data_IF_748052152436
#
_entry.id   IF_748052152436
#
_cell.length_a   1.000
_cell.length_b   1.000
_cell.length_c   1.000
_cell.angle_alpha   90.00
_cell.angle_beta   90.00
_cell.angle_gamma   90.00
#
_symmetry.space_group_name_H-M   'P 1'
#
loop_
_entity.id
_entity.type
_entity.pdbx_description
1 polymer ?
#
# COMPACT_ATOMS: atom_id res chain seq x y z
N UNK A 1 13.59 -22.69 -12.91
CA UNK A 1 14.19 -22.75 -11.96
C UNK A 1 13.37 -22.91 -10.55
N UNK A 2 13.48 -23.80 -10.15
CA UNK A 2 13.28 -23.43 -8.57
C UNK A 2 14.29 -23.41 -7.71
N UNK A 3 13.78 -21.69 -7.31
CA UNK A 3 14.95 -21.11 -6.24
C UNK A 3 14.95 -22.06 -4.78
N UNK A 4 16.10 -22.69 -4.45
CA UNK A 4 15.57 -23.51 -3.43
C UNK A 4 16.39 -22.72 -2.23
N UNK A 5 15.56 -22.23 -1.13
CA UNK A 5 16.17 -21.21 -0.30
C UNK A 5 16.79 -22.03 0.87
N UNK A 6 17.57 -21.46 1.63
CA UNK A 6 18.29 -22.70 2.88
C UNK A 6 17.22 -22.21 3.88
N UNK A 7 17.55 -24.11 4.34
CA UNK A 7 16.57 -23.54 5.71
C UNK A 7 17.48 -22.91 6.92
N UNK A 8 16.71 -22.13 7.81
CA UNK A 8 17.51 -21.59 9.07
C UNK A 8 18.17 -22.92 10.02
N UNK A 9 19.01 -22.54 10.87
CA UNK A 9 19.55 -23.48 11.77
C UNK A 9 18.45 -23.61 13.21
N UNK A 10 17.75 -22.55 13.01
CA UNK A 10 16.85 -22.79 14.29
C UNK A 10 15.48 -22.42 14.13
N UNK A 11 14.65 -22.78 14.75
CA UNK A 11 12.82 -22.75 14.67
C UNK A 11 12.28 -22.91 15.91
N UNK A 12 10.77 -21.61 16.07
CA UNK A 12 10.26 -21.71 17.17
C UNK A 12 8.79 -22.23 16.67
N UNK A 13 7.82 -22.78 17.48
CA UNK A 13 6.32 -22.35 17.14
C UNK A 13 5.95 -21.41 17.13
N UNK A 14 5.19 -21.18 16.55
CA UNK A 14 4.70 -19.70 16.11
C UNK A 14 3.30 -19.09 17.69
N UNK A 15 2.84 -18.25 17.58
CA UNK A 15 1.99 -18.04 18.93
C UNK A 15 0.82 -17.70 18.04
N UNK A 16 0.79 -18.28 16.65
CA UNK A 16 -0.09 -17.88 15.40
C UNK A 16 -0.52 -19.60 14.87
N UNK A 17 -1.64 -20.22 15.66
CA UNK A 17 -2.32 -21.37 14.96
C UNK A 17 -1.71 -22.27 13.73
N UNK A 18 -2.29 -21.24 12.81
CA UNK A 18 -1.89 -21.60 11.09
C UNK A 18 -0.68 -21.44 10.88
N UNK A 19 0.17 -20.62 11.28
CA UNK A 19 1.15 -20.09 10.83
C UNK A 19 2.69 -21.43 10.88
N UNK A 20 2.95 -22.32 12.23
CA UNK A 20 3.20 -23.31 12.53
C UNK A 20 4.35 -22.93 13.30
N UNK A 21 5.84 -23.71 11.99
CA UNK A 21 7.43 -23.39 12.91
C UNK A 21 7.39 -21.86 11.66
N UNK A 22 8.09 -20.72 12.38
CA UNK A 22 8.73 -19.86 12.11
C UNK A 22 10.26 -19.95 12.86
N UNK A 23 11.27 -19.09 11.97
CA UNK A 23 12.65 -19.19 12.32
C UNK A 23 13.00 -18.15 13.94
N UNK A 24 13.93 -19.08 14.45
CA UNK A 24 13.80 -19.14 16.15
C UNK A 24 13.79 -17.18 16.49
N UNK A 25 15.00 -16.59 15.46
CA UNK A 25 15.55 -15.23 15.71
C UNK A 25 14.27 -14.22 15.27
N UNK A 26 12.94 -15.00 14.66
CA UNK A 26 11.58 -14.01 13.82
C UNK A 26 11.19 -12.97 15.48
N UNK A 27 10.82 -11.88 15.28
CA UNK A 27 9.77 -11.79 15.91
C UNK A 27 8.17 -11.39 15.51
N UNK A 28 7.26 -11.79 16.20
CA UNK A 28 6.09 -11.77 15.66
C UNK A 28 5.37 -10.05 16.08
N UNK A 29 4.92 -10.04 15.11
CA UNK A 29 4.64 -8.45 15.99
C UNK A 29 3.38 -8.15 14.63
N UNK A 30 1.98 -6.97 14.99
CA UNK A 30 1.05 -6.73 14.43
C UNK A 30 1.41 -5.02 13.24
N UNK A 31 0.89 -5.10 12.14
CA UNK A 31 1.27 -4.37 10.79
C UNK A 31 1.19 -3.08 11.69
N UNK A 32 0.46 -3.20 12.40
CA UNK A 32 0.32 -1.66 12.80
C UNK A 32 1.17 -0.61 13.72
N UNK A 33 1.94 -1.58 13.98
CA UNK A 33 3.35 -1.57 15.01
C UNK A 33 4.90 -1.09 13.98
N UNK A 34 4.38 -1.56 12.96
CA UNK A 34 5.46 -1.15 12.05
C UNK A 34 5.27 -0.16 11.12
N UNK A 35 3.94 -0.02 10.58
CA UNK A 35 3.33 0.55 9.63
C UNK A 35 2.10 1.46 10.02
N UNK A 36 2.05 2.44 9.08
CA UNK A 36 1.08 3.68 8.98
C UNK A 36 0.33 2.66 8.23
N UNK A 37 -0.43 2.86 8.23
CA UNK A 37 -2.42 2.25 7.38
C UNK A 37 -3.32 3.24 6.78
N UNK A 38 -3.50 3.79 5.75
CA UNK A 38 -4.64 5.07 5.24
C UNK A 38 -5.53 4.31 4.07
N UNK A 39 -6.17 4.33 4.22
CA UNK A 39 -7.54 3.95 3.09
C UNK A 39 -7.73 6.06 2.42
N UNK A 40 -7.59 5.22 1.36
CA UNK A 40 -7.52 6.21 0.10
C UNK A 40 -9.05 6.84 0.34
N UNK A 41 -9.62 8.15 -0.33
CA UNK A 41 -10.41 9.03 -0.30
C UNK A 41 -11.67 8.06 -1.42
N UNK A 42 -12.73 8.44 -1.39
CA UNK A 42 -13.91 8.57 -2.09
C UNK A 42 -13.23 9.40 -3.42
N UNK A 43 -14.19 8.78 -4.61
CA UNK A 43 -14.22 9.68 -6.00
C UNK A 43 -14.85 10.62 -5.48
N UNK A 44 -14.13 12.12 -6.14
CA UNK A 44 -15.19 13.06 -5.96
C UNK A 44 -14.74 13.94 -7.37
N UNK A 45 -16.06 13.80 -8.32
CA UNK A 45 -15.95 14.22 -9.56
C UNK A 45 -16.17 16.15 -9.66
N UNK A 46 -16.40 16.62 -8.25
CA UNK A 46 -16.66 18.01 -8.48
C UNK A 46 -15.95 18.76 -7.56
N UNK A 47 -15.67 20.02 -7.67
CA UNK A 47 -14.76 20.64 -6.80
C UNK A 47 -16.05 21.06 -5.55
N UNK A 48 -15.57 20.78 -4.55
CA UNK A 48 -16.16 21.33 -2.86
C UNK A 48 -15.77 22.01 -2.15
N UNK A 49 -14.28 22.65 -2.33
CA UNK A 49 -13.97 23.93 -2.02
C UNK A 49 -12.86 24.48 -3.07
N UNK A 50 -12.94 25.96 -3.23
CA UNK A 50 -12.17 26.43 -4.13
C UNK A 50 -10.57 26.16 -4.20
N UNK A 51 -10.21 26.11 -2.62
CA UNK A 51 -9.04 24.99 -2.65
C UNK A 51 -8.46 24.22 -3.21
N UNK A 52 -9.46 23.11 -3.34
CA UNK A 52 -9.29 21.87 -4.24
C UNK A 52 -8.62 21.91 -5.20
N UNK A 53 -7.45 20.89 -5.49
CA UNK A 53 -7.06 21.05 -6.49
C UNK A 53 -7.32 19.32 -7.29
N UNK A 54 -7.07 19.54 -8.60
CA UNK A 54 -7.83 18.03 -9.37
C UNK A 54 -6.19 17.72 -9.79
N UNK A 55 -6.56 16.43 -8.86
CA UNK A 55 -5.05 15.59 -9.06
C UNK A 55 -4.92 14.09 -9.51
N UNK A 56 -3.65 13.37 -10.25
CA UNK A 56 -3.57 11.76 -10.51
C UNK A 56 -4.13 11.19 -9.00
N UNK A 57 -4.44 10.02 -9.50
CA UNK A 57 -4.98 9.13 -8.31
C UNK A 57 -4.49 7.79 -8.83
N UNK A 58 -4.68 6.59 -7.76
CA UNK A 58 -4.83 5.07 -8.00
C UNK A 58 -6.03 4.71 -7.65
N UNK A 59 -6.74 3.72 -8.54
CA UNK A 59 -7.06 2.67 -8.10
C UNK A 59 -7.07 1.39 -8.29
N UNK A 60 -8.22 0.78 -8.27
CA UNK A 60 -7.50 -1.49 -7.66
C UNK A 60 -7.05 -1.59 -9.37
N UNK A 61 -7.67 -0.98 -10.72
CA UNK A 61 -7.54 -1.52 -11.90
C UNK A 61 -5.43 -0.93 -12.09
N UNK A 62 -5.24 0.02 -11.13
CA UNK A 62 -3.77 0.28 -11.20
C UNK A 62 -2.58 -0.58 -10.40
N UNK A 63 -3.25 -1.44 -9.71
CA UNK A 63 -2.34 -2.37 -8.51
C UNK A 63 -2.79 -3.70 -9.20
N UNK A 64 -1.29 -4.38 -9.64
CA UNK A 64 -1.61 -5.40 -10.79
C UNK A 64 -0.60 -6.88 -10.35
N UNK A 65 -0.40 -8.07 -10.56
CA UNK A 65 0.68 -8.68 -9.87
C UNK A 65 1.65 -8.65 -10.23
N UNK A 66 2.12 -7.89 -11.37
CA UNK A 66 3.54 -7.52 -12.60
C UNK A 66 3.84 -6.20 -11.54
N UNK A 67 2.85 -5.54 -10.96
CA UNK A 67 3.60 -4.13 -9.79
C UNK A 67 2.42 -3.00 -10.34
N UNK A 68 2.61 -1.93 -10.82
CA UNK A 68 1.68 -0.88 -10.86
C UNK A 68 1.55 -0.18 -12.85
N UNK A 69 0.33 -0.23 -13.01
CA UNK A 69 0.37 -0.16 -13.92
C UNK A 69 -0.51 1.01 -14.08
N UNK A 70 -0.03 2.26 -15.52
CA UNK A 70 -0.25 3.19 -15.11
C UNK A 70 -0.55 4.24 -16.79
N UNK A 71 -1.45 3.24 -17.34
CA UNK A 71 -1.55 3.54 -18.82
C UNK A 71 -3.02 4.11 -18.57
N UNK A 72 -3.43 3.83 -17.50
CA UNK A 72 -4.80 4.64 -17.04
C UNK A 72 -4.88 5.12 -15.57
N UNK A 73 -4.51 6.41 -15.50
CA UNK A 73 -4.30 7.36 -14.31
C UNK A 73 -5.15 8.36 -14.44
N UNK A 74 -6.09 8.56 -13.76
CA UNK A 74 -7.46 9.45 -14.10
C UNK A 74 -7.23 10.46 -12.76
N UNK A 75 -8.17 11.95 -12.87
CA UNK A 75 -7.51 12.75 -12.24
C UNK A 75 -9.18 12.66 -11.22
N UNK A 76 -8.94 13.46 -9.95
CA UNK A 76 -9.76 13.58 -9.03
C UNK A 76 -9.84 14.99 -8.05
N UNK A 77 -10.79 15.01 -7.86
CA UNK A 77 -10.56 16.41 -6.94
C UNK A 77 -10.21 16.04 -5.13
N UNK A 78 -9.04 16.57 -4.71
CA UNK A 78 -8.40 16.64 -3.37
C UNK A 78 -8.49 18.16 -2.41
N UNK A 79 -8.76 17.81 -1.40
CA UNK A 79 -8.82 19.00 -0.70
C UNK A 79 -7.29 18.66 -0.23
N UNK A 80 -7.01 20.54 0.50
CA UNK A 80 -5.55 20.24 1.27
C UNK A 80 -5.39 18.98 1.88
N UNK A 81 -6.44 19.11 3.00
CA UNK A 81 -6.04 17.80 4.08
C UNK A 81 -5.92 16.66 3.14
N UNK A 82 -6.34 16.33 2.20
CA UNK A 82 -6.43 14.72 1.51
C UNK A 82 -5.27 14.81 0.98
N UNK A 83 -4.86 15.81 0.40
CA UNK A 83 -3.15 15.66 -0.19
C UNK A 83 -2.28 15.54 0.91
N UNK A 84 -2.25 16.32 1.79
CA UNK A 84 -0.99 15.88 3.14
C UNK A 84 -1.42 14.66 3.15
N UNK A 85 -2.71 13.77 3.41
CA UNK A 85 -2.93 12.30 3.98
C UNK A 85 -2.49 11.45 3.26
N UNK A 86 -2.91 11.59 1.93
CA UNK A 86 -3.15 10.57 1.11
C UNK A 86 -2.25 10.61 -0.17
N UNK A 87 -1.07 11.70 -0.17
CA UNK A 87 -0.19 11.86 -1.44
C UNK A 87 0.92 10.44 -0.59
N UNK A 88 1.53 9.69 -2.13
CA UNK A 88 2.30 8.58 -2.48
C UNK A 88 3.42 9.11 -2.39
N UNK A 89 4.53 8.72 -1.46
CA UNK A 89 6.05 8.81 -1.17
C UNK A 89 7.01 7.41 -1.28
N UNK A 90 7.53 7.02 -2.25
CA UNK A 90 8.64 6.22 -1.81
C UNK A 90 8.67 5.27 -0.62
N UNK A 91 8.34 3.79 -1.40
CA UNK A 91 8.38 2.83 -0.42
C UNK A 91 7.24 2.44 0.35
N UNK A 92 6.00 3.62 -0.28
CA UNK A 92 4.71 2.99 -0.04
C UNK A 92 4.41 1.93 -0.83
N UNK A 93 3.71 0.83 0.13
CA UNK A 93 3.04 -0.33 -0.50
C UNK A 93 1.87 -0.36 -0.05
N UNK A 94 1.27 -0.51 -1.52
CA UNK A 94 -0.46 -0.09 -1.85
C UNK A 94 -0.86 -1.38 -2.23
N UNK A 95 -1.92 -1.43 -0.98
CA UNK A 95 -2.93 -2.71 -1.31
C UNK A 95 -4.18 -2.93 -1.92
N UNK A 96 -4.79 -3.21 -2.94
CA UNK A 96 -5.95 -2.88 -3.18
C UNK A 96 -7.10 -4.01 -2.14
N UNK A 97 -7.78 -3.83 -2.25
CA UNK A 97 -9.02 -4.55 -1.48
C UNK A 97 -10.28 -4.73 -2.24
N UNK A 98 -10.43 -3.95 -3.77
CA UNK A 98 -11.22 -4.18 -4.96
C UNK A 98 -10.64 -5.66 -5.99
N UNK A 99 -11.43 -6.89 -6.40
CA UNK A 99 -11.14 -7.46 -7.10
C UNK A 99 -10.99 -8.63 -6.38
N UNK A 100 -10.40 -9.42 -7.20
CA UNK A 100 -9.92 -10.83 -7.00
C UNK A 100 -9.26 -10.53 -5.34
N UNK A 101 -8.46 -12.02 -5.47
CA UNK A 101 -7.19 -12.05 -4.18
C UNK A 101 -6.43 -11.01 -4.04
N UNK A 102 -6.06 -10.54 -2.91
CA UNK A 102 -5.38 -9.23 -2.61
C UNK A 102 -4.15 -9.07 -3.37
N UNK A 103 -4.18 -8.22 -4.18
CA UNK A 103 -3.18 -7.57 -5.13
C UNK A 103 -2.55 -6.54 -4.46
N UNK A 104 -0.75 -6.51 -4.35
CA UNK A 104 -0.37 -5.44 -3.69
C UNK A 104 0.96 -4.89 -4.60
N UNK A 105 1.69 -4.22 -4.41
CA UNK A 105 2.50 -3.48 -5.38
C UNK A 105 3.38 -1.94 -4.38
N UNK A 106 4.91 -1.72 -4.37
CA UNK A 106 5.62 -1.31 -4.21
C UNK A 106 5.50 0.30 -5.10
N UNK A 107 5.11 1.11 -4.41
CA UNK A 107 5.27 2.92 -5.30
C UNK A 107 6.46 3.05 -5.01
N UNK A 108 7.28 3.40 -6.22
CA UNK A 108 8.84 3.89 -6.02
C UNK A 108 8.66 5.02 -7.03
N UNK A 109 7.66 5.80 -6.92
CA UNK A 109 7.80 7.42 -7.15
C UNK A 109 7.51 7.38 -8.96
N UNK A 110 6.83 6.32 -9.58
CA UNK A 110 6.46 6.19 -10.50
C UNK A 110 5.99 7.68 -11.45
N UNK A 111 5.15 8.06 -10.18
CA UNK A 111 5.04 9.71 -10.86
C UNK A 111 5.44 10.58 -10.09
N UNK A 112 5.95 11.94 -10.71
CA UNK A 112 6.11 13.06 -9.70
C UNK A 112 5.15 13.05 -8.40
N UNK A 113 3.50 13.11 -8.85
CA UNK A 113 2.76 13.36 -7.33
C UNK A 113 1.75 12.22 -8.19
N UNK A 114 1.06 11.87 -6.92
CA UNK A 114 0.12 10.32 -7.30
C UNK A 114 -0.76 10.12 -5.97
N UNK A 115 -1.58 10.19 -6.12
CA UNK A 115 -2.92 10.01 -4.76
C UNK A 115 -3.58 8.91 -4.56
N UNK A 116 -4.31 8.23 -3.72
CA UNK A 116 -5.09 7.10 -4.07
C UNK A 116 -6.72 7.03 -3.54
N UNK A 117 -7.14 5.91 -4.22
CA UNK A 117 -9.02 5.92 -3.82
C UNK A 117 -8.90 5.15 -2.86
N UNK A 118 -10.40 5.00 -2.22
CA UNK A 118 -10.87 3.98 -1.58
C UNK A 118 -11.13 2.70 -1.72
N UNK A 119 -10.72 1.92 -3.08
CA UNK A 119 -9.97 0.67 -3.30
C UNK A 119 -8.74 0.58 -2.73
N UNK A 120 -7.93 1.48 -2.26
CA UNK A 120 -6.23 0.67 -1.23
C UNK A 120 -6.45 1.51 -0.21
N UNK A 121 -5.85 0.79 0.09
CA UNK A 121 -4.92 0.64 1.31
C UNK A 121 -3.30 1.54 1.12
N UNK A 122 -2.85 2.24 1.49
CA UNK A 122 -1.53 2.29 1.75
C UNK A 122 -0.89 1.89 2.89
N UNK A 123 0.55 0.90 3.45
CA UNK A 123 0.78 0.93 4.29
C UNK A 123 2.06 1.45 4.11
N UNK A 124 2.61 2.42 5.23
CA UNK A 124 4.14 2.98 4.99
C UNK A 124 4.36 3.38 6.37
N UNK A 125 5.55 2.52 5.85
CA UNK A 125 6.95 1.78 7.20
C UNK A 125 6.87 3.61 8.06
N UNK A 126 6.47 3.23 9.22
CA UNK A 126 6.82 3.79 10.21
C UNK A 126 8.29 3.92 10.05
N UNK A 127 8.55 5.18 9.95
CA UNK A 127 10.61 5.37 10.21
C UNK A 127 10.94 5.03 11.42
N UNK A 128 12.12 4.07 11.99
CA UNK A 128 12.39 3.48 12.75
C UNK A 128 12.98 4.59 13.72
N UNK A 129 12.89 4.43 14.78
CA UNK A 129 13.80 5.76 15.53
C UNK A 129 15.24 5.24 15.62
#
# INVERSE_FOLDING_TARGET
MVVQYKPYSEYKVSEVEWLGLIPAHWHSTKIKYGYAITLGKMLQKEMKAYTDEFKPYLKAINIQPQGIWLDSVENMWFSQSDMRSLKLLNGDVLISEGGDVGRAAIWRSELPECYIQNAINRARPLRSR
#
